data_IF_342330225432
#
_entry.id   IF_342330225432
#
_cell.length_a   1.000
_cell.length_b   1.000
_cell.length_c   1.000
_cell.angle_alpha   90.00
_cell.angle_beta   90.00
_cell.angle_gamma   90.00
#
_symmetry.space_group_name_H-M   'P 1'
#
loop_
_entity.id
_entity.type
_entity.pdbx_description
1 polymer ?
#
# COMPACT_ATOMS: atom_id res chain seq x y z
N UNK A 1 26.24 57.86 -12.65
CA UNK A 1 26.19 56.42 -13.82
C UNK A 1 26.20 55.41 -13.18
N UNK A 2 25.17 54.58 -12.83
CA UNK A 2 24.97 53.30 -12.52
C UNK A 2 25.17 52.17 -13.36
N UNK A 3 26.30 51.84 -13.77
CA UNK A 3 26.82 50.01 -14.54
C UNK A 3 26.27 49.14 -13.76
N UNK A 4 24.62 48.68 -14.33
CA UNK A 4 24.42 47.37 -14.25
C UNK A 4 25.47 46.57 -14.65
N UNK A 5 26.10 45.62 -14.10
CA UNK A 5 27.11 44.89 -13.94
C UNK A 5 26.04 43.37 -14.39
N UNK A 6 26.41 43.25 -15.90
CA UNK A 6 25.90 42.20 -16.82
C UNK A 6 26.58 40.76 -16.35
N UNK A 7 26.90 40.37 -15.46
CA UNK A 7 27.16 39.09 -14.78
C UNK A 7 26.69 38.38 -13.53
N UNK A 8 25.83 37.71 -14.30
CA UNK A 8 24.56 36.30 -13.26
C UNK A 8 23.22 37.06 -13.39
N UNK A 9 22.58 37.71 -14.68
CA UNK A 9 21.16 37.67 -14.94
C UNK A 9 20.91 36.37 -15.14
N UNK A 10 20.23 35.74 -14.64
CA UNK A 10 19.54 33.97 -15.33
C UNK A 10 18.18 34.79 -15.78
N UNK A 11 18.48 34.41 -17.29
CA UNK A 11 17.21 34.97 -18.37
C UNK A 11 16.25 34.31 -17.69
N UNK A 12 15.02 35.05 -18.10
CA UNK A 12 13.59 35.12 -17.66
C UNK A 12 12.74 33.59 -18.13
N UNK A 13 13.76 33.14 -19.16
CA UNK A 13 13.34 32.28 -20.11
C UNK A 13 14.18 30.57 -19.52
N UNK A 14 15.20 31.42 -18.86
CA UNK A 14 15.84 29.82 -18.00
C UNK A 14 15.14 29.48 -16.75
N UNK A 15 14.39 30.63 -15.87
CA UNK A 15 13.42 30.42 -14.96
C UNK A 15 12.28 29.93 -14.89
N UNK A 16 12.09 30.13 -16.00
CA UNK A 16 10.66 29.97 -16.26
C UNK A 16 10.56 28.41 -16.91
N UNK A 17 11.43 27.83 -17.48
CA UNK A 17 12.17 26.30 -17.76
C UNK A 17 12.30 25.86 -16.72
N UNK A 18 12.91 25.52 -16.14
CA UNK A 18 13.01 25.03 -14.72
C UNK A 18 12.28 25.44 -13.60
N UNK A 19 11.16 26.36 -13.68
CA UNK A 19 10.27 26.25 -13.17
C UNK A 19 8.98 25.76 -13.36
N UNK A 20 9.05 25.39 -14.41
CA UNK A 20 8.03 24.07 -14.93
C UNK A 20 8.53 22.98 -15.29
N UNK A 21 9.62 22.99 -15.20
CA UNK A 21 10.06 21.51 -15.19
C UNK A 21 10.16 20.88 -13.91
N UNK A 22 10.05 21.54 -12.97
CA UNK A 22 10.05 21.56 -11.51
C UNK A 22 8.37 21.33 -11.04
N UNK A 23 7.50 21.89 -11.45
CA UNK A 23 5.97 21.74 -11.34
C UNK A 23 6.05 20.46 -12.01
N UNK A 24 6.43 19.71 -13.15
CA UNK A 24 5.83 18.52 -13.32
C UNK A 24 6.56 17.87 -12.54
N UNK A 25 7.59 17.51 -12.22
CA UNK A 25 8.01 16.66 -11.29
C UNK A 25 7.51 16.26 -9.82
N UNK A 26 7.04 17.66 -9.29
CA UNK A 26 5.93 17.39 -8.04
C UNK A 26 4.73 17.16 -8.24
N UNK A 27 4.31 17.20 -9.69
CA UNK A 27 3.05 16.40 -9.75
C UNK A 27 3.07 15.14 -10.36
N UNK A 28 3.89 14.87 -10.89
CA UNK A 28 4.50 13.19 -10.74
C UNK A 28 4.76 12.55 -9.22
N UNK A 29 5.43 12.95 -8.55
CA UNK A 29 5.67 12.50 -6.80
C UNK A 29 4.60 12.76 -6.27
N UNK A 30 3.88 13.42 -6.56
CA UNK A 30 2.55 13.40 -5.70
C UNK A 30 1.38 12.27 -5.93
N UNK A 31 1.30 11.61 -7.45
CA UNK A 31 0.93 10.61 -7.51
C UNK A 31 1.73 8.94 -7.53
N UNK A 32 2.57 8.91 -7.72
CA UNK A 32 3.49 7.76 -7.48
C UNK A 32 3.51 7.60 -6.26
N UNK A 33 3.45 8.76 -5.00
CA UNK A 33 3.65 8.15 -3.43
C UNK A 33 2.54 7.79 -3.03
N UNK A 34 1.34 8.54 -3.63
CA UNK A 34 0.16 7.94 -3.17
C UNK A 34 -0.40 6.08 -3.60
N UNK A 35 0.01 6.01 -4.97
CA UNK A 35 -0.05 4.74 -5.48
C UNK A 35 1.03 3.78 -4.89
N UNK A 36 2.00 3.88 -4.60
CA UNK A 36 3.11 3.32 -3.85
C UNK A 36 2.55 2.99 -2.53
N UNK A 37 2.18 3.23 -1.61
CA UNK A 37 1.87 3.25 -0.07
C UNK A 37 0.65 2.33 -0.42
N UNK A 38 -0.33 2.24 -1.52
CA UNK A 38 -1.20 1.47 -1.44
C UNK A 38 -1.14 0.37 -1.91
N UNK A 39 0.39 0.20 -2.92
CA UNK A 39 0.77 -0.82 -3.50
C UNK A 39 1.95 -1.79 -2.27
N UNK A 40 2.17 -1.26 -1.44
CA UNK A 40 3.11 -1.54 -0.40
C UNK A 40 2.21 -2.21 0.55
N UNK A 41 0.66 -1.83 1.38
CA UNK A 41 -0.23 -2.27 1.74
C UNK A 41 -0.56 -3.52 1.21
N UNK A 42 -1.08 -3.44 0.22
CA UNK A 42 -1.70 -5.10 -0.50
C UNK A 42 -1.00 -5.49 -0.18
N UNK A 43 0.59 -5.70 -0.98
CA UNK A 43 2.10 -6.47 -0.73
C UNK A 43 2.21 -7.10 0.44
N UNK A 44 2.24 -6.08 1.25
CA UNK A 44 2.27 -6.94 3.16
C UNK A 44 1.23 -7.70 3.37
N UNK A 45 -0.47 -6.83 3.41
CA UNK A 45 -1.83 -7.67 3.34
C UNK A 45 -1.62 -8.92 3.15
N UNK A 46 -1.11 -9.44 1.69
CA UNK A 46 -1.19 -10.47 0.74
C UNK A 46 0.09 -11.41 1.00
N UNK A 47 1.43 -10.61 1.49
CA UNK A 47 2.35 -11.83 2.41
C UNK A 47 1.93 -12.43 3.43
N UNK A 48 0.95 -11.62 4.68
CA UNK A 48 0.81 -11.91 5.50
C UNK A 48 -0.47 -13.29 5.54
N UNK A 49 -0.85 -13.05 4.64
CA UNK A 49 -2.04 -13.98 3.97
C UNK A 49 -1.26 -15.32 3.61
N UNK A 50 -0.20 -15.10 2.96
CA UNK A 50 0.46 -15.60 2.09
C UNK A 50 1.14 -16.93 3.36
N UNK A 51 1.83 -16.29 4.13
CA UNK A 51 2.01 -17.07 4.52
C UNK A 51 1.43 -17.91 6.14
N UNK A 52 0.58 -17.44 6.34
CA UNK A 52 -0.63 -17.94 7.00
C UNK A 52 -1.20 -19.33 6.99
N UNK A 53 -1.25 -18.62 5.64
CA UNK A 53 -2.11 -20.36 4.71
C UNK A 53 -1.05 -21.29 4.63
N UNK A 54 0.39 -20.88 4.13
CA UNK A 54 1.48 -21.69 4.03
C UNK A 54 1.48 -22.87 5.82
N UNK A 55 1.62 -21.70 6.71
CA UNK A 55 2.37 -22.36 7.77
C UNK A 55 0.74 -23.49 8.47
N UNK A 56 -0.23 -23.01 8.37
CA UNK A 56 -1.34 -24.13 8.34
C UNK A 56 -1.33 -25.21 7.81
N UNK A 57 -0.59 -25.22 6.67
CA UNK A 57 -0.69 -26.46 5.44
C UNK A 57 0.70 -27.47 6.25
N UNK A 58 1.58 -26.40 7.26
CA UNK A 58 2.78 -27.09 7.35
C UNK A 58 2.98 -27.84 8.78
N UNK A 59 1.91 -27.00 9.64
CA UNK A 59 1.29 -27.20 10.84
C UNK A 59 0.57 -28.71 10.71
N UNK A 60 -0.95 -28.66 9.82
CA UNK A 60 -1.50 -29.72 9.51
C UNK A 60 -1.15 -30.20 8.19
N UNK A 61 -0.23 -31.48 8.04
CA UNK A 61 -0.35 -32.06 6.82
C UNK A 61 -1.29 -32.79 6.56
N UNK A 62 -2.31 -32.86 7.31
CA UNK A 62 -3.48 -33.81 6.33
C UNK A 62 -4.69 -32.39 5.66
N UNK A 63 -4.49 -31.18 6.29
CA UNK A 63 -5.31 -30.34 5.59
C UNK A 63 -4.99 -30.22 4.44
N UNK A 64 -6.20 -29.82 3.48
CA UNK A 64 -6.16 -29.38 1.61
C UNK A 64 -5.49 -27.96 1.40
N UNK A 65 -4.49 -27.83 1.18
CA UNK A 65 -3.62 -26.73 0.92
C UNK A 65 -4.86 -25.31 0.16
N UNK A 66 -4.51 -24.45 1.14
CA UNK A 66 -4.98 -23.13 0.20
C UNK A 66 -3.97 -21.87 0.09
N UNK A 67 -4.01 -21.59 -0.89
CA UNK A 67 -3.49 -20.22 -1.87
C UNK A 67 -4.64 -19.10 -1.66
N UNK A 68 -3.41 -18.12 -1.71
CA UNK A 68 -4.40 -16.32 -2.08
C UNK A 68 -4.59 -16.42 -3.57
N UNK A 69 -5.59 -16.03 -4.06
CA UNK A 69 -5.83 -16.23 -5.65
C UNK A 69 -6.01 -15.10 -5.87
N UNK A 70 -6.59 -13.93 -5.54
CA UNK A 70 -6.61 -12.69 -5.91
C UNK A 70 -7.04 -11.63 -4.55
N UNK A 71 -5.58 -10.46 -5.12
CA UNK A 71 -6.00 -9.46 -3.69
C UNK A 71 -6.79 -8.42 -4.78
N UNK A 72 -8.01 -7.68 -4.19
CA UNK A 72 -8.47 -6.59 -4.34
C UNK A 72 -8.92 -5.55 -3.71
N UNK A 73 -8.24 -3.90 -4.26
CA UNK A 73 -8.82 -2.96 -3.66
C UNK A 73 -10.00 -2.01 -3.93
N UNK A 74 -10.70 -2.02 -3.11
CA UNK A 74 -12.02 -0.76 -3.11
C UNK A 74 -11.78 -0.02 -2.68
N UNK A 75 -12.36 1.32 -2.92
CA UNK A 75 -13.00 2.44 -1.98
C UNK A 75 -11.86 3.82 -2.58
N UNK A 76 -12.14 4.82 -1.94
CA UNK A 76 -11.23 6.19 -2.37
C UNK A 76 -10.43 6.08 -1.29
N UNK A 77 -11.18 6.83 -0.38
CA UNK A 77 -10.35 7.54 1.52
C UNK A 77 -10.60 6.42 2.30
N UNK A 78 -11.74 5.39 1.91
CA UNK A 78 -11.38 4.30 3.31
C UNK A 78 -11.52 3.22 2.08
N UNK A 79 -9.85 2.58 2.34
CA UNK A 79 -9.98 1.19 1.32
C UNK A 79 -10.26 -0.08 1.82
N UNK A 80 -10.96 -0.50 0.94
CA UNK A 80 -10.96 -2.09 1.39
C UNK A 80 -10.12 -3.25 0.57
N UNK A 81 -9.08 -4.10 1.14
CA UNK A 81 -8.13 -4.88 1.06
C UNK A 81 -9.18 -6.15 1.07
N UNK A 82 -9.55 -6.53 0.15
CA UNK A 82 -10.45 -8.11 0.00
C UNK A 82 -9.58 -9.23 -0.52
N UNK A 83 -8.87 -10.53 0.38
CA UNK A 83 -8.18 -10.95 0.05
C UNK A 83 -8.89 -12.53 -0.62
N UNK A 84 -8.61 -13.14 -1.55
CA UNK A 84 -9.60 -14.03 -1.81
C UNK A 84 -8.69 -15.54 -1.64
N UNK A 85 -8.99 -16.13 -1.29
CA UNK A 85 -8.54 -17.57 -0.84
C UNK A 85 -9.01 -18.40 -2.32
N UNK A 86 -8.62 -19.91 -2.26
CA UNK A 86 -8.89 -20.85 -2.69
C UNK A 86 -10.24 -21.57 -2.96
N UNK A 87 -10.46 -21.19 -1.50
CA UNK A 87 -11.54 -22.31 -0.92
C UNK A 87 -12.12 -21.18 0.43
N UNK A 88 -12.96 -21.90 0.53
CA UNK A 88 -13.53 -21.68 2.14
C UNK A 88 -13.44 -22.27 3.14
N UNK A 89 -12.39 -21.13 4.19
CA UNK A 89 -12.43 -21.86 5.10
C UNK A 89 -12.97 -21.64 6.55
N UNK A 90 -12.96 -22.06 7.97
CA UNK A 90 -13.54 -22.17 9.13
C UNK A 90 -12.91 -20.75 9.49
N UNK A 91 -14.72 -20.18 10.39
CA UNK A 91 -13.94 -18.38 10.81
C UNK A 91 -12.91 -18.57 12.01
N UNK A 92 -12.13 -19.95 12.38
CA UNK A 92 -10.91 -19.56 13.18
C UNK A 92 -9.81 -19.34 11.96
N UNK A 93 -9.47 -20.09 11.25
CA UNK A 93 -8.50 -19.83 10.48
C UNK A 93 -8.76 -18.74 9.23
N UNK A 94 -10.15 -18.25 8.97
CA UNK A 94 -10.21 -17.39 8.35
C UNK A 94 -9.96 -15.74 9.23
N UNK A 95 -9.87 -16.25 10.72
CA UNK A 95 -9.57 -14.83 11.99
C UNK A 95 -7.87 -15.08 12.19
N UNK A 96 -7.22 -16.19 11.79
CA UNK A 96 -5.56 -16.45 12.07
C UNK A 96 -5.16 -15.68 10.69
N UNK A 97 -5.64 -15.85 9.53
CA UNK A 97 -5.43 -15.66 8.20
C UNK A 97 -5.44 -13.78 7.79
N UNK A 98 -6.42 -13.43 8.61
CA UNK A 98 -6.99 -12.11 8.93
C UNK A 98 -5.39 -11.07 9.65
N UNK A 99 -5.49 -11.47 10.71
CA UNK A 99 -4.99 -11.33 11.95
C UNK A 99 -2.96 -11.05 11.56
N UNK A 100 -2.51 -12.39 10.91
CA UNK A 100 -1.29 -12.23 9.98
C UNK A 100 -1.44 -11.54 9.15
N UNK A 101 -2.51 -11.04 8.04
CA UNK A 101 -1.95 -10.16 6.95
C UNK A 101 -2.29 -8.46 7.87
N UNK A 102 -2.91 -8.42 8.88
CA UNK A 102 -3.03 -7.42 9.73
C UNK A 102 -1.94 -7.25 10.50
N UNK A 103 -1.04 -7.95 11.32
CA UNK A 103 0.37 -7.58 11.38
C UNK A 103 1.04 -7.32 10.72
N UNK A 104 1.26 -7.95 9.20
CA UNK A 104 2.44 -7.58 8.22
C UNK A 104 1.91 -6.35 7.15
N UNK A 105 1.15 -5.62 7.75
CA UNK A 105 1.00 -4.29 7.53
C UNK A 105 0.99 -3.52 8.53
N UNK A 106 0.73 -3.98 9.72
CA UNK A 106 1.44 -2.92 11.17
C UNK A 106 2.89 -2.84 11.12
N UNK A 107 3.21 -3.21 10.75
CA UNK A 107 4.84 -3.81 10.43
C UNK A 107 5.83 -2.43 9.35
N UNK A 108 4.48 -2.09 8.64
CA UNK A 108 4.43 -0.79 8.01
C UNK A 108 5.06 0.15 8.94
N UNK A 109 4.73 0.22 9.61
CA UNK A 109 4.76 1.48 10.91
C UNK A 109 3.21 2.24 10.93
N UNK A 110 2.43 1.67 10.34
CA UNK A 110 0.53 2.46 10.41
C UNK A 110 0.13 2.34 11.58
N UNK A 111 -1.06 2.98 12.07
CA UNK A 111 -1.75 3.11 13.30
C UNK A 111 -3.34 2.01 13.04
N UNK A 112 -3.00 0.93 13.74
CA UNK A 112 -3.91 -0.09 13.54
C UNK A 112 -4.51 0.20 15.11
N UNK A 113 -6.38 -0.12 14.68
CA UNK A 113 -7.19 0.03 15.71
C UNK A 113 -8.08 -1.39 15.23
N UNK A 114 -8.15 -2.44 16.23
CA UNK A 114 -8.17 -3.72 15.65
C UNK A 114 -8.71 -4.21 14.18
N UNK A 115 -9.17 -4.03 13.19
CA UNK A 115 -9.22 -4.15 11.65
C UNK A 115 -9.19 -3.30 11.42
N UNK A 116 -8.74 -2.37 11.86
CA UNK A 116 -8.89 -1.13 10.43
C UNK A 116 -7.11 -0.33 11.04
N UNK A 117 -6.62 -0.23 9.60
CA UNK A 117 -5.14 0.65 9.73
C UNK A 117 -5.47 1.66 8.95
N UNK A 118 -4.78 2.92 9.61
CA UNK A 118 -4.87 3.92 9.32
C UNK A 118 -3.26 4.59 8.74
N UNK A 119 -2.95 4.67 8.24
CA UNK A 119 -1.80 5.70 7.30
C UNK A 119 -1.83 7.60 7.05
N UNK A 120 -1.19 8.28 7.31
CA UNK A 120 -1.08 9.80 6.90
C UNK A 120 -2.60 10.26 6.09
N UNK A 121 -2.89 9.41 5.03
CA UNK A 121 -3.68 9.44 3.96
C UNK A 121 -4.72 8.80 3.89
N UNK A 122 -4.80 7.77 4.19
CA UNK A 122 -5.82 6.69 4.07
C UNK A 122 -6.37 5.47 5.19
N UNK A 123 -7.56 5.27 5.46
CA UNK A 123 -7.93 4.22 6.15
C UNK A 123 -8.28 2.99 5.51
N UNK A 124 -7.55 1.64 5.62
CA UNK A 124 -7.53 -0.05 5.39
C UNK A 124 -8.16 -0.58 6.14
N UNK A 125 -9.03 -1.26 5.33
CA UNK A 125 -9.73 -2.23 6.24
C UNK A 125 -9.51 -3.68 5.29
N UNK A 126 -8.94 -4.57 5.95
CA UNK A 126 -8.84 -6.03 5.33
C UNK A 126 -10.01 -6.64 5.53
N UNK A 127 -9.93 -7.69 4.68
CA UNK A 127 -11.25 -8.79 4.52
C UNK A 127 -10.56 -9.84 4.24
N UNK A 128 -11.18 -11.03 4.21
CA UNK A 128 -10.75 -12.54 3.80
C UNK A 128 -11.89 -13.33 3.32
N UNK A 129 -12.22 -13.28 1.91
CA UNK A 129 -13.26 -13.74 1.25
C UNK A 129 -13.02 -15.23 0.66
N UNK A 130 -13.74 -15.99 0.43
CA UNK A 130 -13.48 -17.39 -0.65
C UNK A 130 -12.85 -17.15 -1.62
#
# INVERSE_FOLDING_TARGET
MIKMDKKGQLSAEFILLVGFILVIVLIFASIAGDQSEVNSVVASAKQGASEAVSERVFVNNTATPVRVTTVTVTGNENKTIQIRLSKTISPEFKNFVLNSSLNAVDDLGFNRTGNVITSNRYQYTITIVP
#
